data_IF_973057063674
#
_entry.id   IF_973057063674
#
_cell.length_a   1.000
_cell.length_b   1.000
_cell.length_c   1.000
_cell.angle_alpha   90.00
_cell.angle_beta   90.00
_cell.angle_gamma   90.00
#
_symmetry.space_group_name_H-M   'P 1'
#
loop_
_entity.id
_entity.type
_entity.pdbx_description
1 polymer ?
#
# COMPACT_ATOMS: atom_id res chain seq x y z
N UNK A 1 -21.87 -17.84 -17.39
CA UNK A 1 -22.39 -17.38 -16.21
C UNK A 1 -21.83 -16.32 -15.70
N UNK A 2 -22.24 -15.37 -15.66
CA UNK A 2 -21.00 -13.82 -15.44
C UNK A 2 -21.96 -13.44 -14.47
N UNK A 3 -22.08 -14.21 -12.85
CA UNK A 3 -22.52 -13.17 -12.33
C UNK A 3 -22.45 -11.88 -11.59
N UNK A 4 -21.35 -11.23 -12.31
CA UNK A 4 -21.36 -9.57 -12.21
C UNK A 4 -21.24 -8.75 -13.27
N UNK A 5 -21.79 -9.35 -14.60
CA UNK A 5 -22.92 -8.59 -15.53
C UNK A 5 -24.41 -8.60 -14.76
N UNK A 6 -24.63 -9.38 -14.17
CA UNK A 6 -25.99 -9.23 -13.75
C UNK A 6 -25.83 -8.47 -12.26
N UNK A 7 -24.92 -8.12 -11.35
CA UNK A 7 -24.79 -6.87 -10.72
C UNK A 7 -24.75 -6.23 -11.40
N UNK A 8 -24.13 -5.54 -12.15
CA UNK A 8 -24.05 -3.89 -12.96
C UNK A 8 -25.38 -3.84 -13.68
N UNK A 9 -26.05 -4.53 -14.25
CA UNK A 9 -27.17 -4.36 -14.61
C UNK A 9 -28.54 -4.39 -13.78
N UNK A 10 -28.68 -5.25 -12.73
CA UNK A 10 -29.24 -5.20 -11.21
C UNK A 10 -29.04 -3.69 -10.86
N UNK A 11 -27.99 -2.90 -10.16
CA UNK A 11 -28.00 -1.88 -9.79
C UNK A 11 -28.11 -0.65 -10.69
N UNK A 12 -27.60 -0.95 -11.82
CA UNK A 12 -28.62 -0.03 -12.87
C UNK A 12 -30.43 0.09 -12.90
N UNK A 13 -30.49 -1.19 -12.65
CA UNK A 13 -32.26 -0.82 -13.03
C UNK A 13 -32.90 -0.39 -11.81
N UNK A 14 -32.00 -0.88 -10.39
CA UNK A 14 -32.61 -0.33 -9.13
C UNK A 14 -31.91 1.40 -9.13
N UNK A 15 -30.95 2.21 -9.74
CA UNK A 15 -30.66 3.55 -9.65
C UNK A 15 -30.12 3.95 -10.84
N UNK A 16 -31.27 3.79 -12.20
CA UNK A 16 -30.58 4.36 -13.11
C UNK A 16 -30.58 5.45 -13.24
N UNK A 17 -30.96 6.61 -12.13
CA UNK A 17 -30.84 8.21 -12.60
C UNK A 17 -28.64 8.35 -11.78
N UNK A 18 -28.35 7.10 -10.84
CA UNK A 18 -26.89 7.45 -10.50
C UNK A 18 -26.00 6.36 -11.23
N UNK A 19 -26.45 5.34 -11.93
CA UNK A 19 -25.62 4.36 -12.90
C UNK A 19 -25.09 4.86 -14.32
N UNK A 20 -24.19 4.96 -14.78
CA UNK A 20 -23.82 5.11 -16.49
C UNK A 20 -23.38 3.90 -16.98
N UNK A 21 -23.59 3.37 -17.49
CA UNK A 21 -22.76 2.54 -18.37
C UNK A 21 -22.14 2.89 -20.01
N UNK A 22 -20.84 1.76 -19.72
CA UNK A 22 -19.84 2.47 -20.61
C UNK A 22 -19.80 0.93 -21.62
N UNK A 23 -19.84 0.93 -22.73
CA UNK A 23 -20.04 -0.05 -23.40
C UNK A 23 -18.43 0.05 -23.76
N UNK A 24 -17.69 -1.15 -23.98
CA UNK A 24 -16.11 -1.47 -24.42
C UNK A 24 -16.22 -2.75 -25.11
N UNK A 25 -15.23 -2.92 -26.41
CA UNK A 25 -15.44 -3.96 -27.55
C UNK A 25 -14.29 -4.91 -26.87
N UNK A 26 -13.46 -4.68 -26.09
CA UNK A 26 -12.37 -5.19 -25.11
C UNK A 26 -11.86 -4.69 -23.85
N UNK A 27 -11.31 -5.32 -22.95
CA UNK A 27 -10.81 -5.13 -21.39
C UNK A 27 -9.58 -4.50 -21.61
N UNK A 28 -9.11 -4.17 -22.28
CA UNK A 28 -8.09 -2.70 -22.82
C UNK A 28 -8.45 -1.63 -22.90
N UNK A 29 -9.66 -1.69 -24.19
CA UNK A 29 -10.23 -0.69 -24.30
C UNK A 29 -11.33 -0.50 -23.45
N UNK A 30 -12.27 -1.10 -21.89
CA UNK A 30 -12.47 -0.55 -20.94
C UNK A 30 -11.84 0.22 -19.98
N UNK A 31 -10.54 -0.32 -19.50
CA UNK A 31 -9.68 0.33 -19.15
C UNK A 31 -9.07 1.42 -19.14
N UNK A 32 -9.16 1.96 -20.70
CA UNK A 32 -8.45 2.83 -21.42
C UNK A 32 -9.90 3.92 -21.18
N UNK A 33 -11.75 3.91 -21.30
CA UNK A 33 -12.57 4.34 -20.81
C UNK A 33 -12.16 4.91 -19.61
N UNK A 34 -12.21 3.74 -18.67
CA UNK A 34 -12.07 3.97 -17.42
C UNK A 34 -11.02 5.17 -16.76
N UNK A 35 -9.90 4.85 -17.11
CA UNK A 35 -8.68 5.93 -17.51
C UNK A 35 -8.98 7.69 -17.96
N UNK A 36 -9.53 7.27 -19.04
CA UNK A 36 -10.03 8.73 -19.58
C UNK A 36 -10.87 9.64 -18.76
N UNK A 37 -12.17 8.57 -18.04
CA UNK A 37 -13.01 9.18 -17.12
C UNK A 37 -12.41 9.82 -15.94
N UNK A 38 -11.50 9.44 -15.47
CA UNK A 38 -10.45 10.06 -14.47
C UNK A 38 -9.73 11.01 -14.83
N UNK A 39 -9.00 10.76 -16.11
CA UNK A 39 -8.41 11.90 -16.42
C UNK A 39 -8.90 13.38 -16.75
N UNK A 40 -10.46 13.20 -17.42
CA UNK A 40 -11.10 14.37 -17.78
C UNK A 40 -11.93 14.90 -17.06
N UNK A 41 -11.82 14.39 -15.45
CA UNK A 41 -12.58 14.68 -13.77
C UNK A 41 -13.84 14.71 -13.98
N UNK A 42 -13.99 13.73 -15.16
CA UNK A 42 -15.83 12.92 -14.77
C UNK A 42 -15.65 11.74 -13.95
N UNK A 43 -14.89 11.46 -13.27
CA UNK A 43 -14.58 10.47 -12.04
C UNK A 43 -13.48 10.86 -10.94
N UNK A 44 -13.77 10.24 -9.88
CA UNK A 44 -12.90 10.53 -8.43
C UNK A 44 -12.17 9.49 -8.13
N UNK A 45 -12.69 8.17 -8.64
CA UNK A 45 -11.89 7.14 -8.63
C UNK A 45 -12.11 6.17 -9.65
N UNK A 46 -11.24 5.17 -9.54
CA UNK A 46 -11.19 4.33 -10.24
C UNK A 46 -10.72 2.71 -9.83
N UNK A 47 -12.14 1.92 -9.73
CA UNK A 47 -12.21 0.69 -9.42
C UNK A 47 -12.12 -0.15 -10.38
N UNK A 48 -11.60 -1.24 -9.96
CA UNK A 48 -11.25 -2.24 -10.50
C UNK A 48 -12.13 -3.47 -10.37
N UNK A 49 -12.89 -4.28 -11.28
CA UNK A 49 -13.35 -5.43 -11.43
C UNK A 49 -12.87 -6.67 -11.80
N UNK A 50 -13.44 -7.32 -12.62
CA UNK A 50 -13.00 -9.08 -12.84
C UNK A 50 -11.52 -8.39 -14.35
N UNK A 51 -11.42 -7.39 -14.67
CA UNK A 51 -10.69 -6.86 -15.84
C UNK A 51 -8.95 -7.33 -15.24
N UNK A 52 -8.22 -8.14 -16.19
CA UNK A 52 -6.65 -8.32 -15.64
C UNK A 52 -6.34 -6.93 -15.10
N UNK A 53 -5.01 -7.24 -14.33
CA UNK A 53 -4.81 -6.23 -13.35
C UNK A 53 -3.74 -5.57 -14.10
N UNK A 54 -2.84 -6.22 -15.28
CA UNK A 54 -2.08 -5.99 -16.18
C UNK A 54 -2.50 -5.13 -17.50
N UNK A 55 -3.88 -5.13 -17.73
CA UNK A 55 -4.63 -4.16 -18.62
C UNK A 55 -4.94 -3.07 -17.97
N UNK A 56 -5.42 -3.25 -16.79
CA UNK A 56 -5.76 -1.75 -15.94
C UNK A 56 -4.23 -0.57 -15.56
N UNK A 57 -3.06 -1.66 -15.32
CA UNK A 57 -1.77 -1.17 -14.94
C UNK A 57 -1.26 -0.43 -16.50
N UNK A 58 -1.45 -1.41 -17.45
CA UNK A 58 -0.76 -0.24 -18.81
C UNK A 58 -1.72 0.82 -19.13
N UNK A 59 -3.10 0.99 -18.86
CA UNK A 59 -3.70 1.94 -19.40
C UNK A 59 -2.86 3.25 -18.02
N UNK A 60 -3.18 2.72 -16.75
CA UNK A 60 -2.96 3.86 -15.85
C UNK A 60 -1.75 4.42 -16.41
N UNK A 61 -0.33 3.08 -16.42
CA UNK A 61 1.01 3.85 -16.61
C UNK A 61 1.30 4.35 -18.55
N UNK A 62 0.31 4.73 -19.27
CA UNK A 62 0.60 4.78 -20.14
C UNK A 62 1.01 6.50 -19.78
N UNK A 63 1.99 6.71 -20.91
CA UNK A 63 2.86 8.32 -21.09
C UNK A 63 2.39 9.49 -20.99
N UNK A 64 1.40 9.12 -22.41
CA UNK A 64 0.37 10.11 -23.21
C UNK A 64 -1.26 10.04 -22.16
N UNK A 65 -1.78 9.11 -22.18
CA UNK A 65 -3.34 9.07 -21.64
C UNK A 65 -2.87 8.66 -20.20
N UNK A 66 -2.13 8.12 -19.65
CA UNK A 66 -2.44 7.57 -18.51
C UNK A 66 -3.06 8.85 -17.12
N UNK A 67 -2.56 7.68 -15.81
CA UNK A 67 -2.81 8.45 -14.39
C UNK A 67 -1.72 9.03 -14.04
N UNK A 68 -0.56 8.14 -14.41
CA UNK A 68 0.93 8.55 -13.37
C UNK A 68 1.63 9.63 -13.91
N UNK A 69 1.43 11.48 -13.14
CA UNK A 69 2.23 11.95 -13.69
C UNK A 69 3.68 11.67 -13.90
N UNK A 70 4.45 12.22 -14.71
CA UNK A 70 5.65 12.03 -14.91
C UNK A 70 6.59 12.23 -13.89
N UNK A 71 7.56 10.87 -13.44
CA UNK A 71 8.64 11.50 -12.45
C UNK A 71 7.66 10.92 -11.22
N UNK A 72 6.98 10.09 -11.06
CA UNK A 72 6.21 9.74 -10.14
C UNK A 72 6.42 8.47 -10.00
N UNK A 73 6.25 7.47 -8.54
CA UNK A 73 5.97 6.26 -8.37
C UNK A 73 4.46 5.58 -8.50
N UNK A 74 4.23 4.66 -9.06
CA UNK A 74 3.14 3.76 -8.72
C UNK A 74 3.47 3.13 -7.43
N UNK A 75 2.54 2.87 -6.31
CA UNK A 75 2.58 2.26 -4.95
C UNK A 75 1.61 1.51 -4.77
N UNK A 76 1.37 0.39 -3.93
CA UNK A 76 -0.08 -0.15 -3.37
C UNK A 76 0.21 0.22 -1.95
N UNK A 77 -0.44 0.77 -1.47
CA UNK A 77 -1.60 0.41 -0.38
C UNK A 77 -2.74 0.06 0.22
N UNK A 78 -2.90 -1.21 1.41
CA UNK A 78 -3.49 -1.87 1.90
C UNK A 78 -4.16 -1.29 2.90
N UNK A 79 -5.58 -0.95 3.27
CA UNK A 79 -6.32 -0.87 4.74
C UNK A 79 -6.87 -1.99 5.01
N UNK A 80 -6.35 -2.41 6.07
CA UNK A 80 -7.06 -3.32 7.19
C UNK A 80 -8.23 -3.61 8.35
N UNK A 81 -8.96 -3.57 8.40
CA UNK A 81 -9.28 -4.02 9.82
C UNK A 81 -9.40 -5.37 10.44
N UNK A 82 -8.61 -5.97 11.14
CA UNK A 82 -7.88 -6.98 11.92
C UNK A 82 -8.86 -7.54 13.54
N UNK A 83 -9.34 -8.81 13.07
CA UNK A 83 -10.12 -9.08 14.53
C UNK A 83 -9.01 -8.54 15.76
N UNK A 84 -8.31 -9.16 15.62
CA UNK A 84 -6.73 -9.67 16.60
C UNK A 84 -6.17 -7.81 16.84
N UNK A 85 -6.53 -6.90 15.89
CA UNK A 85 -5.79 -5.57 16.52
C UNK A 85 -7.09 -4.59 16.57
N UNK A 86 -6.51 -3.73 17.42
CA UNK A 86 -7.54 -3.01 17.92
C UNK A 86 -7.63 -1.63 16.98
N UNK A 87 -7.03 -1.54 15.88
CA UNK A 87 -7.33 0.08 15.26
C UNK A 87 -7.30 -0.57 13.69
N UNK A 88 -7.18 0.42 12.24
CA UNK A 88 -7.07 -0.21 11.11
C UNK A 88 -4.92 -0.14 11.03
N UNK A 89 -5.01 -1.34 10.35
CA UNK A 89 -3.34 -1.32 9.77
C UNK A 89 -3.02 -1.20 8.33
N UNK A 90 -2.18 -0.57 8.01
CA UNK A 90 -1.95 -0.19 7.00
C UNK A 90 -0.53 -0.68 6.14
N UNK A 91 -0.95 -1.43 5.01
CA UNK A 91 0.33 -2.03 4.95
C UNK A 91 0.65 -1.23 3.32
N UNK A 92 2.47 -1.43 2.95
CA UNK A 92 2.66 -1.00 1.57
C UNK A 92 4.05 -1.62 1.71
N UNK A 93 4.95 -1.70 0.52
CA UNK A 93 3.77 -2.00 -0.73
C UNK A 93 3.90 -3.63 -0.80
N UNK A 94 2.78 -4.09 -0.90
CA UNK A 94 2.56 -5.53 -1.26
C UNK A 94 2.84 -6.16 -2.72
N UNK A 95 2.31 -4.92 -3.63
CA UNK A 95 1.77 -5.81 -4.70
C UNK A 95 2.47 -5.26 -6.06
N UNK A 96 3.03 -3.90 -6.05
CA UNK A 96 3.66 -3.02 -7.72
C UNK A 96 5.07 -3.00 -7.36
N UNK A 97 5.84 -2.95 -6.08
CA UNK A 97 7.05 -2.97 -6.52
C UNK A 97 8.11 -3.83 -5.60
N UNK A 98 8.80 -4.97 -6.21
CA UNK A 98 8.82 -5.40 -5.70
C UNK A 98 10.55 -5.50 -4.87
N UNK A 99 11.24 -4.50 -5.87
CA UNK A 99 12.66 -3.96 -4.78
C UNK A 99 12.96 -2.66 -5.04
N UNK A 100 11.85 -1.94 -4.16
CA UNK A 100 12.25 -0.80 -4.46
C UNK A 100 13.46 0.58 -4.19
N UNK A 101 14.08 1.03 -5.07
CA UNK A 101 15.15 1.72 -4.44
C UNK A 101 15.02 2.83 -3.00
N UNK A 102 15.81 3.33 -2.52
CA UNK A 102 15.78 4.30 -1.63
C UNK A 102 14.85 5.47 -2.40
N UNK A 103 14.87 6.20 -3.53
CA UNK A 103 14.03 6.88 -3.75
C UNK A 103 12.61 6.72 -4.04
N UNK A 104 12.10 5.55 -4.33
CA UNK A 104 10.85 4.48 -4.31
C UNK A 104 10.62 4.45 -2.97
N UNK A 105 11.22 3.70 -2.17
CA UNK A 105 10.88 3.83 -1.04
C UNK A 105 10.52 5.31 0.39
N UNK A 106 11.29 6.10 -0.58
CA UNK A 106 10.74 7.23 -0.04
C UNK A 106 9.32 8.30 -0.32
N UNK A 107 9.31 7.55 -1.77
CA UNK A 107 7.91 8.17 -2.30
C UNK A 107 6.80 7.63 -2.08
N UNK A 108 6.69 5.87 -1.72
CA UNK A 108 5.82 4.87 -0.48
C UNK A 108 5.63 5.56 0.53
N UNK A 109 6.85 5.68 1.40
CA UNK A 109 6.54 6.44 2.37
C UNK A 109 5.34 7.27 2.43
N UNK A 110 5.92 8.70 1.79
CA UNK A 110 5.60 9.99 1.77
C UNK A 110 4.05 9.89 1.57
N UNK A 111 3.37 9.23 0.59
CA UNK A 111 2.08 8.61 0.20
C UNK A 111 1.54 7.89 1.18
N UNK A 112 1.95 6.81 1.77
CA UNK A 112 1.02 5.98 3.33
C UNK A 112 0.75 7.36 4.18
N UNK A 113 1.78 7.95 4.41
CA UNK A 113 1.89 8.87 5.68
C UNK A 113 0.97 10.04 4.51
N UNK A 114 0.45 10.59 3.99
CA UNK A 114 -0.40 11.07 3.54
C UNK A 114 -2.04 10.27 3.58
N UNK A 115 -2.14 9.21 3.21
CA UNK A 115 -3.05 8.30 3.42
C UNK A 115 -3.68 7.69 5.07
N UNK A 116 -2.45 8.27 5.82
CA UNK A 116 -2.32 8.10 7.49
C UNK A 116 -3.24 9.15 7.59
N UNK A 117 -2.98 10.38 7.31
CA UNK A 117 -3.10 11.90 8.03
C UNK A 117 -4.84 11.69 7.39
N UNK A 118 -4.83 11.96 6.32
CA UNK A 118 -6.10 12.02 5.52
C UNK A 118 -7.69 10.78 6.30
N UNK A 119 -6.78 9.55 6.97
CA UNK A 119 -7.42 8.92 7.67
C UNK A 119 -7.54 9.03 9.69
N UNK A 120 -6.98 10.09 9.60
CA UNK A 120 -6.93 10.68 11.08
C UNK A 120 -6.04 10.56 11.84
N UNK A 121 -5.19 10.23 11.20
CA UNK A 121 -3.88 9.65 12.03
C UNK A 121 -2.61 10.25 12.16
N UNK A 122 -3.08 11.41 12.68
CA UNK A 122 -1.49 12.69 12.71
C UNK A 122 -0.35 12.11 12.98
N UNK A 123 -0.41 11.34 13.95
CA UNK A 123 1.35 10.79 13.64
C UNK A 123 1.67 9.10 13.50
N UNK A 124 1.46 9.01 12.37
CA UNK A 124 1.39 7.30 12.06
C UNK A 124 3.00 6.80 12.88
N UNK A 125 2.47 5.71 13.41
CA UNK A 125 3.33 4.78 13.55
C UNK A 125 3.78 3.75 12.68
N UNK A 126 5.27 3.86 11.63
CA UNK A 126 5.57 3.21 11.06
C UNK A 126 6.62 2.10 11.44
N UNK A 127 6.48 0.62 10.65
CA UNK A 127 7.32 0.08 11.27
C UNK A 127 7.79 -0.65 9.66
N UNK A 128 9.30 -0.41 9.70
CA UNK A 128 10.00 -0.75 8.51
C UNK A 128 10.16 -2.37 8.82
N UNK A 129 9.42 -3.26 8.18
CA UNK A 129 8.87 -4.79 8.01
C UNK A 129 10.63 -5.60 7.41
N UNK A 130 10.74 -6.35 8.23
CA UNK A 130 11.60 -7.29 7.64
C UNK A 130 11.77 -8.85 8.44
N UNK A 131 12.76 -9.77 7.60
CA UNK A 131 12.83 -10.72 8.39
C UNK A 131 14.13 -10.78 9.05
N UNK A 132 14.63 -9.93 9.58
CA UNK A 132 15.71 -9.38 10.59
C UNK A 132 15.46 -8.29 11.44
N UNK A 133 16.12 -8.20 12.43
CA UNK A 133 15.65 -6.38 13.74
C UNK A 133 17.37 -6.08 13.17
N UNK A 134 17.92 -6.40 12.47
CA UNK A 134 19.33 -5.80 12.73
C UNK A 134 19.59 -5.71 11.20
N UNK A 135 20.44 -4.08 10.87
CA UNK A 135 20.77 -3.55 9.54
C UNK A 135 22.16 -4.43 9.25
N UNK A 136 22.01 -5.21 8.41
CA UNK A 136 23.06 -6.15 7.79
C UNK A 136 23.16 -5.80 6.18
N UNK A 137 24.99 -5.66 5.54
CA UNK A 137 25.00 -5.44 4.14
C UNK A 137 24.87 -6.68 3.52
N UNK A 138 24.60 -8.04 4.22
CA UNK A 138 23.71 -8.68 3.07
C UNK A 138 22.29 -8.84 2.93
N UNK A 139 21.46 -7.65 3.30
CA UNK A 139 19.88 -7.37 3.42
C UNK A 139 20.38 -5.88 3.33
N UNK A 140 20.61 -5.40 2.24
CA UNK A 140 20.60 -4.08 1.90
C UNK A 140 19.68 -3.06 1.81
N UNK A 141 18.62 -3.72 1.52
CA UNK A 141 16.95 -2.66 1.85
C UNK A 141 17.24 -2.38 3.59
N UNK A 142 18.19 -2.81 4.02
CA UNK A 142 18.28 -2.83 5.75
C UNK A 142 19.09 -1.45 6.22
N UNK A 143 19.69 -1.02 4.83
CA UNK A 143 20.81 0.01 4.71
C UNK A 143 20.03 1.02 4.66
N UNK A 144 19.05 0.60 3.68
CA UNK A 144 18.33 2.00 3.53
C UNK A 144 17.43 2.04 4.59
N UNK A 145 16.96 1.66 5.19
CA UNK A 145 15.91 1.81 6.79
C UNK A 145 16.60 2.82 7.52
N UNK A 146 17.82 2.19 7.52
CA UNK A 146 19.00 3.34 8.21
C UNK A 146 18.77 5.04 7.81
N UNK A 147 18.50 4.44 6.24
CA UNK A 147 18.96 6.19 5.84
C UNK A 147 17.33 6.77 6.30
N UNK A 148 16.37 6.44 5.93
CA UNK A 148 14.64 6.48 6.16
C UNK A 148 14.84 7.22 7.90
N UNK A 149 15.21 5.86 8.43
CA UNK A 149 15.50 6.73 10.01
C UNK A 149 15.88 7.99 10.19
N UNK A 150 17.60 8.56 9.93
CA UNK A 150 18.47 9.22 9.97
C UNK A 150 16.95 10.51 9.75
N UNK A 151 16.71 10.11 8.34
CA UNK A 151 15.92 11.45 7.57
C UNK A 151 14.31 11.97 8.55
N UNK A 152 13.83 10.93 8.41
CA UNK A 152 12.34 10.69 9.58
C UNK A 152 13.00 12.11 10.73
N UNK A 153 14.17 11.00 11.46
CA UNK A 153 14.55 12.01 13.02
C UNK A 153 15.14 13.55 12.55
N UNK A 154 15.31 13.81 11.26
CA UNK A 154 15.25 15.58 11.35
C UNK A 154 13.90 15.78 10.90
N UNK A 155 13.06 15.08 10.49
CA UNK A 155 11.87 16.06 10.69
C UNK A 155 11.60 16.23 8.92
N UNK A 156 12.18 15.10 8.20
CA UNK A 156 11.71 15.32 6.63
C UNK A 156 10.63 14.72 5.99
N UNK A 157 9.72 13.74 6.88
CA UNK A 157 8.55 13.38 6.81
C UNK A 157 7.16 13.86 7.82
N UNK A 158 7.67 15.30 8.54
CA UNK A 158 7.02 15.49 9.51
C UNK A 158 6.59 14.88 10.82
N UNK A 159 5.32 14.81 11.10
CA UNK A 159 5.16 14.13 12.49
C UNK A 159 5.20 12.77 12.09
N UNK A 160 6.17 12.12 12.85
CA UNK A 160 5.78 10.68 12.35
C UNK A 160 6.95 10.09 13.65
N UNK A 161 6.71 8.26 14.01
CA UNK A 161 7.54 7.46 14.38
C UNK A 161 7.86 6.65 13.30
N UNK A 162 9.27 6.47 13.50
CA UNK A 162 9.64 5.12 12.00
C UNK A 162 11.01 4.57 12.98
N UNK A 163 10.65 3.13 12.87
CA UNK A 163 11.63 2.50 13.56
C UNK A 163 11.66 0.58 12.72
N UNK A 164 12.48 -0.18 12.51
CA UNK A 164 12.66 -1.24 12.36
C UNK A 164 14.48 -1.21 11.81
N UNK A 165 14.79 -2.46 11.11
CA UNK A 165 13.39 -3.19 10.62
C UNK A 165 13.53 -4.33 11.94
N UNK A 166 11.94 -4.77 11.60
CA UNK A 166 11.41 -5.67 12.36
C UNK A 166 10.82 -6.50 11.86
N UNK A 167 9.85 -7.62 12.40
CA UNK A 167 9.28 -8.66 11.66
C UNK A 167 8.14 -7.84 12.36
N UNK A 168 6.71 -8.52 11.52
CA UNK A 168 5.30 -7.97 11.42
C UNK A 168 4.60 -8.37 12.84
N UNK A 169 5.05 -8.89 13.81
CA UNK A 169 4.78 -9.56 14.69
C UNK A 169 4.94 -8.16 15.85
N UNK A 170 6.65 -8.17 15.76
CA UNK A 170 7.03 -7.28 16.57
C UNK A 170 6.72 -5.79 16.58
N UNK A 171 6.31 -5.91 15.65
CA UNK A 171 5.67 -4.38 14.95
C UNK A 171 3.83 -4.16 15.52
N UNK A 172 3.20 -5.30 15.57
CA UNK A 172 1.61 -5.65 16.00
C UNK A 172 1.70 -6.01 17.33
N UNK A 173 2.82 -6.69 18.36
CA UNK A 173 2.52 -7.07 19.77
C UNK A 173 3.74 -6.62 20.45
N UNK A 174 3.33 -6.20 21.52
CA UNK A 174 4.24 -5.25 22.46
C UNK A 174 4.96 -6.55 22.92
N UNK A 175 4.25 -7.41 23.48
CA UNK A 175 5.16 -8.37 23.80
C UNK A 175 6.39 -9.11 23.43
N UNK A 176 6.06 -9.15 22.00
CA UNK A 176 7.05 -10.00 20.91
C UNK A 176 8.35 -8.80 21.15
N UNK A 177 8.21 -7.81 21.20
CA UNK A 177 9.57 -6.45 21.71
C UNK A 177 9.89 -6.76 23.04
N UNK A 178 9.18 -6.84 24.16
CA UNK A 178 9.73 -7.23 25.22
C UNK A 178 10.69 -8.51 25.14
N UNK A 179 10.17 -9.59 24.95
CA UNK A 179 11.21 -11.03 24.52
C UNK A 179 12.25 -10.80 24.12
N UNK A 180 11.98 -9.92 22.60
CA UNK A 180 13.05 -9.73 21.64
C UNK A 180 14.31 -8.32 22.40
N UNK A 181 13.74 -7.89 23.45
CA UNK A 181 14.18 -6.89 24.17
C UNK A 181 14.89 -5.45 23.14
N UNK A 182 13.84 -5.43 22.28
CA UNK A 182 13.54 -4.31 21.11
C UNK A 182 12.34 -3.39 22.40
N UNK A 183 12.93 -1.75 22.79
CA UNK A 183 11.74 -0.98 22.99
C UNK A 183 12.11 0.28 21.77
N UNK A 184 10.67 0.62 21.37
CA UNK A 184 10.21 1.54 20.52
C UNK A 184 9.10 2.07 20.45
N UNK A 185 8.72 3.19 20.12
CA UNK A 185 7.08 3.72 20.24
C UNK A 185 6.36 2.80 18.83
N UNK A 186 7.26 2.39 18.12
CA UNK A 186 6.30 1.91 16.95
C UNK A 186 6.15 -0.18 17.34
N UNK A 187 6.61 -0.29 18.29
CA UNK A 187 6.75 -1.82 18.91
C UNK A 187 5.45 -1.73 19.34
N UNK A 188 4.66 -3.17 18.83
CA UNK A 188 3.52 -3.09 19.78
C UNK A 188 2.31 -2.96 18.71
N UNK A 189 2.23 -1.18 18.44
CA UNK A 189 1.56 -0.25 18.30
C UNK A 189 2.08 0.17 16.83
N UNK A 190 2.01 -0.02 15.57
CA UNK A 190 2.02 0.28 14.33
C UNK A 190 1.04 0.44 13.51
N UNK A 191 1.07 1.52 12.94
CA UNK A 191 -0.19 2.11 11.88
C UNK A 191 0.08 1.45 10.31
N UNK A 192 1.36 1.62 10.27
CA UNK A 192 1.98 1.22 8.87
C UNK A 192 3.01 0.59 8.75
N UNK A 193 2.80 -0.97 7.88
CA UNK A 193 3.74 -1.39 7.63
C UNK A 193 4.15 -1.26 6.45
N UNK A 194 5.53 -0.77 6.32
CA UNK A 194 6.17 -0.57 5.44
C UNK A 194 7.53 -1.49 4.68
N UNK A 195 7.33 -2.43 3.54
CA UNK A 195 8.38 -3.20 3.42
C UNK A 195 8.65 -3.46 2.08
N UNK A 196 9.13 -4.03 1.07
CA UNK A 196 9.10 -4.42 -0.05
C UNK A 196 8.79 -6.09 0.19
N UNK A 197 7.67 -6.46 -1.21
CA UNK A 197 7.35 -7.32 -1.30
C UNK A 197 7.26 -8.39 -0.81
N UNK A 198 8.92 -8.87 -1.26
CA UNK A 198 9.48 -10.58 -0.51
C UNK A 198 9.90 -9.93 0.63
N UNK A 199 10.11 -9.05 1.83
CA UNK A 199 10.21 -9.23 3.09
C UNK A 199 8.36 -9.32 3.76
N UNK A 200 7.21 -9.23 2.85
CA UNK A 200 6.22 -8.99 3.34
C UNK A 200 5.71 -10.82 3.24
N UNK A 201 6.52 -11.48 2.08
CA UNK A 201 6.34 -12.77 1.90
C UNK A 201 6.85 -13.97 2.32
N UNK A 202 8.59 -13.50 3.08
CA UNK A 202 9.04 -13.91 3.98
C UNK A 202 8.34 -14.30 4.94
N UNK A 203 8.11 -13.11 5.96
CA UNK A 203 7.18 -12.67 7.40
C UNK A 203 5.92 -13.70 7.21
N UNK A 204 5.30 -13.95 5.86
CA UNK A 204 3.99 -14.50 5.85
C UNK A 204 4.22 -16.16 6.13
N UNK A 205 5.46 -16.63 5.96
CA UNK A 205 5.51 -18.10 5.96
C UNK A 205 5.50 -18.49 7.85
N UNK A 206 6.06 -17.58 8.21
CA UNK A 206 6.09 -17.82 9.99
C UNK A 206 4.94 -18.42 10.48
N UNK A 207 4.02 -18.21 10.06
CA UNK A 207 2.50 -18.01 10.35
C UNK A 207 2.21 -19.50 10.51
N UNK A 208 2.75 -20.89 10.77
CA UNK A 208 2.10 -22.02 10.98
C UNK A 208 1.16 -22.05 12.57
N UNK A 209 0.40 -22.01 12.07
CA UNK A 209 -0.72 -22.64 13.58
C UNK A 209 -0.48 -23.78 13.94
N UNK A 210 0.46 -23.93 14.99
CA UNK A 210 0.23 -24.97 16.08
C UNK A 210 -0.59 -24.88 16.77
#
# INVERSE_FOLDING_TARGET
DTPHLLNAEYIRLQYPEHVKVYEATSPDKAAQEGVALVREGHADVLMKGIINTDNLLRAVLNKEHGLLPQGNVLSHITVAQIPTYNKLLFFSDAAVIPRPTLAQFEAMLKYDLEVCRRLGISEPRVALIHCTEKINEKFPHTLDYAVLKERAASGAYGSMFLDGPMDVKTACDAHSGEVKGISSPVVGHADLLTANAVAITCNGRGVRHT
#
